data_IF_765277771848
#
_entry.id   IF_765277771848
#
_cell.length_a   1.000
_cell.length_b   1.000
_cell.length_c   1.000
_cell.angle_alpha   90.00
_cell.angle_beta   90.00
_cell.angle_gamma   90.00
#
_symmetry.space_group_name_H-M   'P 1'
#
loop_
_entity.id
_entity.type
_entity.pdbx_description
1 polymer ?
#
# COMPACT_ATOMS: atom_id res chain seq x y z
N UNK A 1 -5.58 -22.94 36.78
CA UNK A 1 -4.79 -22.23 36.42
C UNK A 1 -4.63 -21.46 34.79
N UNK A 2 -5.70 -20.75 34.77
CA UNK A 2 -6.29 -20.39 33.49
C UNK A 2 -5.43 -19.81 32.28
N UNK A 3 -5.77 -20.45 31.14
CA UNK A 3 -5.08 -20.26 29.32
C UNK A 3 -4.95 -18.89 29.11
N UNK A 4 -4.34 -18.29 29.03
CA UNK A 4 -3.93 -16.71 28.80
C UNK A 4 -3.53 -16.81 26.93
N UNK A 5 -4.65 -16.84 26.04
CA UNK A 5 -4.85 -16.81 24.87
C UNK A 5 -5.03 -15.18 24.68
N UNK A 6 -3.96 -14.74 24.43
CA UNK A 6 -3.88 -13.23 24.02
C UNK A 6 -4.49 -13.53 22.80
N UNK A 7 -6.24 -13.46 22.61
CA UNK A 7 -6.91 -13.36 21.79
C UNK A 7 -6.73 -12.15 21.17
N UNK A 8 -5.42 -11.96 20.06
CA UNK A 8 -5.30 -10.24 19.50
C UNK A 8 -6.65 -9.95 18.57
N UNK A 9 -7.61 -9.30 19.18
CA UNK A 9 -8.56 -8.53 18.43
C UNK A 9 -8.15 -7.79 17.41
N UNK A 10 -8.31 -8.57 15.76
CA UNK A 10 -7.97 -7.85 14.89
C UNK A 10 -9.30 -7.30 14.82
N UNK A 11 -9.91 -5.98 15.30
CA UNK A 11 -10.74 -5.58 14.68
C UNK A 11 -10.43 -4.40 13.64
N UNK A 12 -11.81 -3.91 13.18
CA UNK A 12 -11.11 -2.98 12.02
C UNK A 12 -10.56 -1.59 12.30
N UNK A 13 -9.64 -1.35 11.72
CA UNK A 13 -9.37 -0.16 12.30
C UNK A 13 -10.18 1.21 12.13
N UNK A 14 -10.79 1.65 12.75
CA UNK A 14 -11.21 3.23 12.68
C UNK A 14 -9.91 4.12 11.82
N UNK A 15 -10.21 4.53 10.96
CA UNK A 15 -9.00 5.62 10.48
C UNK A 15 -9.51 6.85 10.94
N UNK A 16 -8.75 8.11 11.63
CA UNK A 16 -9.32 9.44 11.46
C UNK A 16 -9.21 9.86 9.86
N UNK A 17 -10.63 10.87 9.91
CA UNK A 17 -10.80 11.29 8.78
C UNK A 17 -9.60 12.64 7.89
N UNK A 18 -8.46 12.43 9.24
CA UNK A 18 -7.71 13.97 8.89
C UNK A 18 -7.02 13.47 7.86
N UNK A 19 -5.98 13.79 6.71
CA UNK A 19 -5.14 13.47 6.20
C UNK A 19 -4.57 14.03 4.99
N UNK A 20 -3.18 14.28 5.43
CA UNK A 20 -2.05 15.36 4.70
C UNK A 20 -1.67 15.00 3.50
N UNK A 21 -2.13 15.18 2.26
CA UNK A 21 -1.64 14.86 1.44
C UNK A 21 -0.28 15.47 0.63
N UNK A 22 0.09 14.52 -0.29
CA UNK A 22 1.64 15.35 -0.68
C UNK A 22 1.26 15.92 -2.45
N UNK A 23 1.52 16.99 -2.52
CA UNK A 23 2.02 17.59 -4.16
C UNK A 23 3.31 18.14 -4.22
N UNK A 24 3.02 17.49 -5.61
CA UNK A 24 1.91 17.45 -7.24
C UNK A 24 2.06 16.00 -6.95
N UNK A 25 0.23 15.62 -7.02
CA UNK A 25 -0.67 14.17 -7.52
C UNK A 25 0.01 13.97 -9.08
N UNK A 26 0.42 12.78 -9.01
CA UNK A 26 0.27 12.52 -10.52
C UNK A 26 -0.97 11.80 -10.92
N UNK A 27 -1.72 12.22 -11.94
CA UNK A 27 -3.02 11.20 -12.53
C UNK A 27 -3.18 9.79 -12.22
N UNK A 28 -4.13 10.10 -11.25
CA UNK A 28 -4.72 8.78 -10.84
C UNK A 28 -4.08 7.92 -9.72
N UNK A 29 -3.24 9.32 -9.27
CA UNK A 29 -2.22 8.65 -7.69
C UNK A 29 -2.52 9.32 -6.98
N UNK A 30 -2.78 9.16 -5.79
CA UNK A 30 -2.80 10.25 -4.80
C UNK A 30 -1.63 9.75 -3.22
N UNK A 31 -1.43 10.34 -2.59
CA UNK A 31 -0.46 9.99 -1.47
C UNK A 31 -0.81 10.58 -0.43
N UNK A 32 -0.88 10.25 0.88
CA UNK A 32 -1.35 11.03 1.65
C UNK A 32 -0.31 10.13 3.33
N UNK A 33 -0.32 11.17 3.84
CA UNK A 33 0.05 11.14 5.72
C UNK A 33 -1.12 10.76 6.79
N UNK A 34 -1.40 9.93 7.20
CA UNK A 34 -2.68 9.69 8.09
C UNK A 34 -1.67 8.91 9.77
N UNK A 35 -2.51 9.26 10.80
CA UNK A 35 -2.20 8.38 11.92
C UNK A 35 -3.30 8.21 12.47
N UNK A 36 -3.26 6.36 12.80
CA UNK A 36 -4.31 5.70 13.38
C UNK A 36 -4.79 5.76 14.88
N UNK A 37 -6.07 5.68 15.07
CA UNK A 37 -6.52 6.10 16.25
C UNK A 37 -4.86 5.73 17.90
N UNK A 38 -4.86 4.63 17.91
CA UNK A 38 -3.32 4.18 18.21
C UNK A 38 -2.58 4.80 18.26
N UNK A 39 -2.16 5.65 17.56
CA UNK A 39 -0.67 6.60 17.45
C UNK A 39 -0.04 5.71 15.98
N UNK A 40 -0.59 4.83 14.94
CA UNK A 40 0.72 4.57 14.54
C UNK A 40 0.58 4.96 13.24
N UNK A 41 1.91 5.77 12.75
CA UNK A 41 1.86 6.44 11.61
C UNK A 41 1.76 5.47 10.14
N UNK A 42 1.01 5.76 9.29
CA UNK A 42 0.42 5.13 8.27
C UNK A 42 0.57 6.14 6.95
N UNK A 43 1.21 5.56 5.73
CA UNK A 43 1.19 6.52 4.24
C UNK A 43 0.24 5.56 3.76
N UNK A 44 -0.62 6.18 3.31
CA UNK A 44 -2.07 5.69 2.11
C UNK A 44 -1.55 5.65 0.88
N UNK A 45 -1.73 5.12 -0.31
CA UNK A 45 -1.54 5.38 -1.19
C UNK A 45 -2.78 5.08 -2.00
N UNK A 46 -3.79 6.05 -2.87
CA UNK A 46 -4.82 6.19 -3.23
C UNK A 46 -4.36 5.80 -4.78
N UNK A 47 -5.05 5.10 -5.51
CA UNK A 47 -4.99 4.51 -7.04
C UNK A 47 -6.33 4.58 -7.16
N UNK A 48 -6.60 5.01 -8.80
CA UNK A 48 -7.94 5.56 -9.28
C UNK A 48 -8.03 4.38 -10.44
N UNK A 49 -8.66 3.12 -10.38
CA UNK A 49 -8.91 2.65 -11.65
C UNK A 49 -10.85 2.48 -11.92
N UNK A 50 -10.71 2.96 -12.84
CA UNK A 50 -12.20 3.28 -13.62
C UNK A 50 -12.98 2.19 -13.62
N UNK A 51 -12.59 0.62 -13.56
CA UNK A 51 -13.69 -0.12 -13.16
C UNK A 51 -14.00 -0.79 -11.63
N UNK A 52 -12.97 -0.64 -10.80
CA UNK A 52 -13.31 -0.98 -9.33
C UNK A 52 -13.45 0.63 -8.37
N UNK A 53 -12.94 1.73 -9.07
CA UNK A 53 -13.46 2.67 -8.30
C UNK A 53 -11.77 3.32 -7.28
N UNK A 54 -11.54 4.30 -6.71
CA UNK A 54 -10.63 4.36 -5.98
C UNK A 54 -10.31 2.97 -4.68
N UNK A 55 -8.71 2.78 -4.94
CA UNK A 55 -8.19 1.87 -4.09
C UNK A 55 -7.24 2.42 -3.41
N UNK A 56 -7.90 2.10 -1.72
CA UNK A 56 -6.59 2.81 -1.08
C UNK A 56 -5.94 1.78 -0.30
N UNK A 57 -4.57 1.88 -0.29
CA UNK A 57 -3.86 1.05 0.26
C UNK A 57 -3.06 1.27 1.44
N UNK A 58 -2.84 1.10 2.61
CA UNK A 58 -2.43 1.38 3.68
C UNK A 58 -0.82 0.66 3.93
N UNK A 59 -0.02 1.35 4.85
CA UNK A 59 1.31 1.05 4.42
C UNK A 59 2.18 1.71 6.00
N UNK A 60 2.18 1.19 7.63
CA UNK A 60 2.93 1.30 8.00
C UNK A 60 4.00 2.09 7.10
N UNK A 61 5.35 3.09 8.33
CA UNK A 61 5.79 3.71 7.30
C UNK A 61 7.73 2.46 7.26
N UNK A 62 7.99 1.72 8.00
CA UNK A 62 8.47 0.88 7.48
C UNK A 62 7.34 0.12 6.37
N UNK A 63 6.51 -0.36 6.35
CA UNK A 63 5.76 -1.16 4.69
C UNK A 63 6.46 -0.27 3.77
N UNK A 64 6.13 1.14 3.88
CA UNK A 64 5.84 1.94 2.20
C UNK A 64 7.46 1.92 2.44
N UNK A 65 8.34 1.69 3.09
CA UNK A 65 10.11 1.92 2.80
C UNK A 65 10.38 0.81 2.18
N UNK A 66 10.02 -0.13 2.82
CA UNK A 66 9.94 -1.02 1.80
C UNK A 66 9.14 -1.55 0.46
N UNK A 67 8.02 -1.41 0.54
CA UNK A 67 7.45 -1.20 -0.90
C UNK A 67 8.44 -0.46 -1.97
N UNK A 68 9.08 0.92 -1.76
CA UNK A 68 9.49 2.34 -2.32
C UNK A 68 10.65 0.99 -2.77
N UNK A 69 11.58 0.55 -1.80
CA UNK A 69 12.92 0.01 -2.01
C UNK A 69 12.68 -0.87 -3.40
N UNK A 70 11.78 -1.93 -3.29
CA UNK A 70 11.05 -3.30 -3.99
C UNK A 70 10.40 -2.56 -5.66
N UNK A 71 9.70 -1.60 -5.88
CA UNK A 71 9.45 -0.82 -6.18
C UNK A 71 10.68 -0.55 -7.29
N UNK A 72 11.52 0.25 -6.51
CA UNK A 72 12.84 0.23 -7.48
C UNK A 72 13.50 -0.29 -7.66
N UNK A 73 13.53 -1.29 -6.91
CA UNK A 73 14.49 -2.66 -7.96
C UNK A 73 13.74 -2.99 -8.85
N UNK A 74 12.52 -3.08 -9.20
CA UNK A 74 11.69 -3.68 -10.30
C UNK A 74 11.95 -2.61 -11.00
N UNK A 75 11.80 -1.42 -10.98
CA UNK A 75 12.43 -0.29 -12.36
C UNK A 75 13.41 -0.73 -12.40
N UNK A 76 14.47 -1.04 -11.87
CA UNK A 76 15.72 -1.60 -12.30
C UNK A 76 16.09 -2.84 -13.22
N UNK A 77 15.25 -3.58 -13.25
CA UNK A 77 14.77 -5.01 -14.16
C UNK A 77 13.66 -4.78 -15.27
N UNK A 78 13.14 -3.98 -15.26
CA UNK A 78 11.64 -4.05 -16.09
C UNK A 78 12.16 -4.97 -17.24
N UNK A 79 13.08 -4.98 -17.96
CA UNK A 79 13.07 -5.80 -18.80
C UNK A 79 13.39 -6.67 -19.18
N UNK A 80 13.96 -7.02 -17.80
CA UNK A 80 14.24 -9.07 -17.70
C UNK A 80 12.38 -9.16 -17.54
N UNK A 81 11.66 -8.39 -16.27
CA UNK A 81 10.33 -8.87 -15.75
C UNK A 81 9.53 -8.89 -16.88
N UNK A 82 9.36 -8.10 -18.30
CA UNK A 82 9.22 -8.34 -19.00
C UNK A 82 9.35 -9.40 -20.01
N UNK A 83 9.99 -10.14 -20.01
CA UNK A 83 10.39 -11.29 -20.58
C UNK A 83 10.07 -11.83 -19.92
N UNK A 84 10.08 -12.19 -18.76
CA UNK A 84 9.62 -12.86 -17.94
C UNK A 84 8.32 -13.22 -17.82
N UNK A 85 7.33 -12.62 -17.88
CA UNK A 85 5.92 -11.91 -18.28
C UNK A 85 5.57 -12.71 -19.67
N UNK A 86 6.23 -12.65 -20.92
CA UNK A 86 5.52 -13.03 -22.03
C UNK A 86 6.35 -14.50 -21.77
N UNK A 87 6.85 -14.76 -21.22
CA UNK A 87 7.57 -16.24 -21.20
C UNK A 87 5.92 -16.75 -20.30
N UNK A 88 5.74 -16.36 -19.26
CA UNK A 88 4.45 -17.24 -19.02
C UNK A 88 2.95 -17.25 -19.84
N UNK A 89 3.41 -17.30 -21.14
CA UNK A 89 2.18 -16.96 -21.74
C UNK A 89 0.76 -15.92 -21.31
N UNK A 90 0.96 -15.58 -20.21
CA UNK A 90 -0.50 -14.54 -20.05
C UNK A 90 -0.36 -13.55 -21.02
N UNK A 91 0.12 -13.31 -21.74
CA UNK A 91 0.11 -12.64 -22.98
C UNK A 91 -0.47 -12.56 -24.41
N UNK A 92 -1.37 -13.78 -24.10
CA UNK A 92 -2.42 -14.54 -25.18
C UNK A 92 -3.71 -14.61 -24.82
#
# INVERSE_FOLDING_TARGET
MTNNDSDASIGPIHLPEEMVTITPMPSGLTFAYQRAPDGTDLIAVFVEDKRVGTVRSLFTVDGARVLAATVTAMLQQVDTLRAEWRNTGLDS
#
